data_IF_533118495396
#
_entry.id   IF_533118495396
#
_cell.length_a   1.000
_cell.length_b   1.000
_cell.length_c   1.000
_cell.angle_alpha   90.00
_cell.angle_beta   90.00
_cell.angle_gamma   90.00
#
_symmetry.space_group_name_H-M   'P 1'
#
loop_
_entity.id
_entity.type
_entity.pdbx_description
1 polymer ?
#
# COMPACT_ATOMS: atom_id res chain seq x y z
N UNK A 1 10.91 13.37 4.17
CA UNK A 1 9.87 12.60 4.33
C UNK A 1 8.93 12.15 5.32
N UNK A 2 7.55 12.03 5.51
CA UNK A 2 6.64 11.82 6.87
C UNK A 2 6.77 10.27 7.04
N UNK A 3 7.22 10.18 8.43
CA UNK A 3 6.81 8.94 9.17
C UNK A 3 5.45 8.28 8.76
N UNK A 4 4.29 9.00 8.68
CA UNK A 4 3.30 8.48 8.41
C UNK A 4 3.38 7.70 6.69
N UNK A 5 4.15 8.67 6.22
CA UNK A 5 3.75 8.28 4.54
C UNK A 5 5.13 6.60 4.45
N UNK A 6 5.59 6.54 4.75
CA UNK A 6 6.74 5.71 4.95
C UNK A 6 5.97 4.33 5.24
N UNK A 7 5.01 4.16 5.88
CA UNK A 7 4.24 3.41 6.90
C UNK A 7 3.17 2.92 5.58
N UNK A 8 2.54 3.81 5.47
CA UNK A 8 1.99 3.64 4.24
C UNK A 8 2.14 3.09 2.97
N UNK A 9 3.61 3.62 2.77
CA UNK A 9 4.33 2.80 1.37
C UNK A 9 4.55 1.21 2.10
N UNK A 10 4.74 1.14 2.92
CA UNK A 10 5.84 -0.39 3.12
C UNK A 10 4.13 -0.98 3.36
N UNK A 11 2.80 -0.83 4.12
CA UNK A 11 1.44 -1.27 3.86
C UNK A 11 0.67 -1.30 3.22
N UNK A 12 1.53 -0.70 2.13
CA UNK A 12 1.11 -0.90 0.41
C UNK A 12 1.95 -2.22 -0.01
N UNK A 13 3.06 -2.58 0.11
CA UNK A 13 3.56 -3.78 -0.44
C UNK A 13 3.20 -4.77 0.04
N UNK A 14 2.82 -4.96 1.88
CA UNK A 14 2.72 -5.98 2.40
C UNK A 14 1.89 -6.61 2.00
N UNK A 15 0.48 -5.68 1.66
CA UNK A 15 -0.72 -6.04 0.97
C UNK A 15 -0.51 -6.18 -0.27
N UNK A 16 0.08 -5.77 -1.10
CA UNK A 16 0.64 -6.68 -2.53
C UNK A 16 1.16 -8.12 -2.27
N UNK A 17 1.91 -8.28 -1.49
CA UNK A 17 2.75 -9.64 -1.04
C UNK A 17 1.65 -10.17 -0.66
N UNK A 18 0.57 -10.24 0.40
CA UNK A 18 -0.42 -10.98 0.62
C UNK A 18 -1.57 -11.04 -0.06
N UNK A 19 -1.79 -10.39 -1.27
CA UNK A 19 -2.76 -10.81 -2.50
C UNK A 19 -2.04 -11.85 -3.78
N UNK A 20 -0.59 -11.59 -3.65
CA UNK A 20 0.42 -12.68 -4.62
C UNK A 20 -0.01 -14.13 -3.81
N UNK A 21 0.45 -13.67 -2.35
CA UNK A 21 0.32 -14.97 -1.61
C UNK A 21 -1.24 -16.17 -2.03
N UNK A 22 -1.97 -14.95 -1.52
CA UNK A 22 -3.39 -15.24 -1.87
C UNK A 22 -4.02 -16.23 -3.45
N UNK A 23 -3.75 -15.57 -4.32
CA UNK A 23 -3.25 -15.55 -5.59
C UNK A 23 -2.47 -16.95 -6.74
N UNK A 24 -1.79 -17.16 -5.58
CA UNK A 24 -0.76 -18.18 -6.28
C UNK A 24 -0.72 -19.59 -6.65
N UNK A 25 -2.42 -19.88 -5.96
CA UNK A 25 -2.52 -21.27 -6.30
C UNK A 25 -2.81 -22.55 -7.22
N UNK A 26 -2.80 -21.19 -8.55
CA UNK A 26 -2.32 -22.34 -9.86
C UNK A 26 -0.82 -22.49 -10.85
N UNK A 27 -0.05 -21.80 -10.31
CA UNK A 27 1.61 -22.13 -10.47
C UNK A 27 1.95 -23.16 -9.96
N UNK A 28 1.62 -24.45 -11.19
CA UNK A 28 3.06 -25.56 -10.48
C UNK A 28 4.25 -25.53 -9.68
N UNK A 29 4.84 -24.26 -10.08
CA UNK A 29 6.08 -24.30 -9.42
C UNK A 29 6.02 -23.74 -7.80
N UNK A 30 4.76 -23.45 -7.40
CA UNK A 30 4.44 -23.21 -5.74
C UNK A 30 4.34 -24.83 -5.19
N UNK A 31 3.30 -25.56 -6.17
CA UNK A 31 3.16 -27.05 -5.40
C UNK A 31 4.34 -27.68 -5.23
N UNK A 32 5.84 -27.63 -6.01
CA UNK A 32 6.80 -28.03 -5.99
C UNK A 32 7.48 -27.80 -4.66
N UNK A 33 7.82 -26.59 -4.50
CA UNK A 33 8.06 -25.63 -3.38
C UNK A 33 7.48 -26.12 -2.13
N UNK A 34 6.25 -25.93 -1.94
CA UNK A 34 5.44 -26.72 -0.86
C UNK A 34 5.73 -27.65 -0.54
N UNK A 35 6.19 -28.97 -1.48
CA UNK A 35 6.58 -30.25 -1.23
C UNK A 35 7.76 -30.41 -0.67
N UNK A 36 9.05 -29.51 -1.43
CA UNK A 36 10.24 -29.45 -1.40
C UNK A 36 10.49 -28.89 0.27
N UNK A 37 9.83 -27.72 -0.05
CA UNK A 37 10.83 -26.80 1.41
C UNK A 37 10.23 -26.92 2.67
N UNK A 38 9.18 -27.51 2.56
CA UNK A 38 7.95 -27.31 4.02
C UNK A 38 7.62 -26.04 4.30
N UNK A 39 7.25 -24.92 3.55
CA UNK A 39 6.83 -23.87 4.00
C UNK A 39 5.37 -24.27 3.65
N UNK A 40 4.77 -23.45 5.32
CA UNK A 40 3.48 -23.84 5.34
C UNK A 40 2.98 -22.67 4.69
N UNK A 41 1.71 -21.96 3.82
CA UNK A 41 1.84 -21.00 3.32
C UNK A 41 0.87 -20.19 3.90
N UNK A 42 -0.27 -20.86 4.54
CA UNK A 42 -0.92 -21.02 5.99
C UNK A 42 -0.43 -19.89 7.23
N UNK A 43 0.94 -20.32 7.68
CA UNK A 43 1.75 -19.66 8.53
C UNK A 43 2.07 -18.64 8.31
N UNK A 44 2.55 -18.39 6.91
CA UNK A 44 3.14 -16.99 6.40
C UNK A 44 2.55 -16.01 5.86
N UNK A 45 0.90 -16.12 5.68
CA UNK A 45 -0.01 -15.72 5.37
C UNK A 45 -0.61 -14.71 6.65
N UNK A 46 -0.45 -15.79 7.95
CA UNK A 46 -1.02 -15.42 9.08
C UNK A 46 -0.41 -14.30 9.80
N UNK A 47 1.35 -14.11 9.71
CA UNK A 47 2.46 -13.71 9.79
C UNK A 47 1.95 -12.20 8.95
N UNK A 48 1.74 -12.39 8.08
CA UNK A 48 1.99 -11.31 6.89
C UNK A 48 0.85 -10.40 7.60
N UNK A 49 -0.44 -11.43 7.87
CA UNK A 49 -1.71 -10.24 8.06
C UNK A 49 -1.64 -9.58 9.91
N UNK A 50 -0.62 -10.59 10.61
CA UNK A 50 -0.17 -10.06 12.01
C UNK A 50 0.37 -8.46 11.52
N UNK A 51 1.70 -8.96 10.73
CA UNK A 51 2.33 -7.89 10.20
C UNK A 51 2.12 -6.25 10.23
N UNK A 52 0.39 -6.19 9.16
CA UNK A 52 -0.03 -5.18 8.97
C UNK A 52 -1.26 -5.01 9.51
N UNK A 53 -1.41 -5.99 10.31
CA UNK A 53 -2.44 -5.37 11.50
C UNK A 53 -1.66 -4.69 12.82
N UNK A 54 0.09 -4.64 13.25
CA UNK A 54 0.30 -4.29 13.64
C UNK A 54 1.08 -2.77 13.01
N UNK A 55 1.12 -2.77 12.27
CA UNK A 55 1.74 -1.29 11.44
C UNK A 55 0.40 -0.37 11.04
N UNK A 56 -1.00 -0.96 10.78
CA UNK A 56 -1.84 -0.06 10.59
C UNK A 56 -2.64 0.50 12.55
N UNK A 57 -1.95 -0.29 13.09
CA UNK A 57 -2.41 0.41 14.69
C UNK A 57 -1.38 1.77 14.93
N UNK A 58 0.02 1.79 14.24
CA UNK A 58 0.74 3.01 14.60
C UNK A 58 0.42 4.05 13.63
N UNK A 59 -0.49 3.79 12.79
CA UNK A 59 -1.46 5.24 12.07
C UNK A 59 -1.92 6.21 12.91
N UNK A 60 -1.98 7.24 12.66
CA UNK A 60 -2.60 8.24 13.63
C UNK A 60 -4.43 7.99 12.94
N UNK A 61 -4.86 8.04 14.39
CA UNK A 61 -6.44 7.52 13.46
C UNK A 61 -6.94 8.05 12.63
N UNK A 62 -6.60 9.62 12.24
CA UNK A 62 -7.58 10.23 10.70
C UNK A 62 -6.62 9.36 9.50
N UNK A 63 -5.88 9.33 9.17
CA UNK A 63 -4.71 8.25 8.52
C UNK A 63 -5.10 7.30 8.21
N UNK A 64 -5.36 6.33 9.45
CA UNK A 64 -6.15 4.75 9.71
C UNK A 64 -7.13 4.96 8.75
N UNK A 65 -8.05 5.77 9.13
CA UNK A 65 -9.91 5.85 8.48
C UNK A 65 -9.71 5.77 7.12
N UNK A 66 -8.75 7.09 6.90
CA UNK A 66 -8.69 7.25 5.11
C UNK A 66 -7.94 6.18 4.26
N UNK A 67 -7.03 5.23 5.22
CA UNK A 67 -6.48 4.02 4.65
C UNK A 67 -6.93 2.80 4.31
N UNK A 68 -8.13 2.83 5.31
CA UNK A 68 -8.89 1.68 5.49
C UNK A 68 -10.38 1.58 3.86
N UNK A 69 -10.56 3.28 4.22
CA UNK A 69 -11.41 3.22 2.85
C UNK A 69 -11.01 3.61 1.23
N UNK A 70 -9.86 3.80 1.15
CA UNK A 70 -8.92 3.55 0.26
C UNK A 70 -8.59 2.13 -0.39
N UNK A 71 -7.85 1.66 0.54
CA UNK A 71 -7.60 0.06 0.58
C UNK A 71 -8.42 -0.63 -0.12
N UNK A 72 -9.95 -0.64 0.17
CA UNK A 72 -11.17 -1.68 0.31
C UNK A 72 -11.37 -1.37 -1.55
N UNK A 73 -11.25 0.20 -1.65
CA UNK A 73 -11.56 0.50 -3.18
C UNK A 73 -10.35 0.47 -4.34
N UNK A 74 -9.40 0.43 -3.92
CA UNK A 74 -7.82 0.76 -4.47
C UNK A 74 -7.21 -0.25 -4.50
N UNK A 75 -6.62 -1.07 -5.43
CA UNK A 75 -5.34 -1.73 -5.47
C UNK A 75 -3.93 -0.85 -4.59
N UNK A 76 -4.18 0.09 -5.10
CA UNK A 76 -2.75 1.26 -4.49
C UNK A 76 -3.69 1.96 -3.62
N UNK A 77 -2.99 2.60 -2.32
CA UNK A 77 -3.34 3.62 -1.34
C UNK A 77 -2.80 5.14 -1.35
N UNK A 78 -1.49 4.53 -1.82
CA UNK A 78 -0.74 5.78 -1.98
C UNK A 78 -0.09 5.56 -3.38
N UNK A 79 0.22 7.16 -3.96
CA UNK A 79 0.25 6.91 -5.35
C UNK A 79 1.27 8.00 -5.68
N UNK A 80 2.58 8.12 -6.69
CA UNK A 80 3.10 9.36 -6.99
C UNK A 80 2.78 10.13 -7.47
N UNK A 81 3.54 11.50 -7.32
CA UNK A 81 3.07 12.88 -8.36
C UNK A 81 4.18 13.18 -9.03
N UNK A 82 4.35 12.83 -10.33
CA UNK A 82 5.28 13.32 -11.48
C UNK A 82 4.10 14.64 -11.77
N UNK A 83 5.73 15.58 -12.70
CA UNK A 83 4.71 16.78 -13.32
C UNK A 83 3.52 17.37 -12.86
N UNK A 84 3.45 17.12 -11.62
CA UNK A 84 1.90 17.46 -11.16
C UNK A 84 0.78 16.64 -11.30
N UNK A 85 0.90 15.55 -12.26
CA UNK A 85 -0.11 14.68 -11.92
C UNK A 85 -0.15 13.52 -11.07
N UNK A 86 -1.36 12.98 -10.95
CA UNK A 86 -1.62 11.62 -9.73
C UNK A 86 -1.17 10.74 -10.49
N UNK A 87 -0.30 9.65 -10.24
CA UNK A 87 -0.87 8.58 -11.34
C UNK A 87 -1.38 7.36 -10.72
N UNK A 88 -1.92 7.55 -9.73
CA UNK A 88 -2.94 6.96 -8.68
C UNK A 88 -4.61 7.37 -9.71
N UNK A 89 -4.68 8.26 -10.57
CA UNK A 89 -5.88 8.80 -10.91
C UNK A 89 -5.73 9.59 -12.33
N UNK A 90 -4.45 9.71 -12.68
CA UNK A 90 -4.19 10.43 -13.97
C UNK A 90 -4.83 12.24 -14.19
N UNK A 91 -5.68 12.29 -12.70
CA UNK A 91 -5.39 13.61 -12.74
C UNK A 91 -4.57 14.83 -12.41
N UNK A 92 -4.88 16.09 -12.57
CA UNK A 92 -3.30 17.18 -12.02
C UNK A 92 -4.05 17.41 -10.87
N UNK A 93 -2.66 17.87 -10.05
CA UNK A 93 -2.91 18.44 -8.97
C UNK A 93 -3.26 19.84 -9.30
N UNK A 94 -3.37 20.53 -7.84
CA UNK A 94 -3.91 22.35 -8.34
C UNK A 94 -2.40 22.59 -7.93
N UNK A 95 -1.85 23.78 -8.46
CA UNK A 95 -0.83 24.33 -8.50
C UNK A 95 -0.25 25.30 -7.37
N UNK A 96 -1.65 24.84 -6.32
CA UNK A 96 -0.95 25.73 -5.33
C UNK A 96 -0.77 24.86 -4.28
N UNK A 97 -0.32 23.30 -4.42
CA UNK A 97 -0.21 22.35 -3.29
C UNK A 97 1.68 21.97 -3.82
N UNK A 98 2.63 22.33 -2.93
CA UNK A 98 4.10 22.33 -2.85
C UNK A 98 4.56 20.94 -3.17
N UNK A 99 5.41 20.89 -3.59
CA UNK A 99 5.41 19.51 -3.94
C UNK A 99 6.68 18.91 -2.53
N UNK A 100 5.94 18.56 -1.92
CA UNK A 100 6.96 18.03 -0.19
C UNK A 100 6.45 16.83 -0.01
N UNK A 101 7.26 15.88 0.43
CA UNK A 101 7.02 15.07 0.93
C UNK A 101 6.96 14.57 2.75
N UNK A 102 7.07 15.66 3.49
CA UNK A 102 7.19 15.98 5.12
C UNK A 102 5.93 16.23 5.25
N UNK A 103 4.33 16.30 4.66
CA UNK A 103 3.01 16.37 4.99
C UNK A 103 2.66 15.71 4.02
N UNK A 104 1.29 14.58 5.30
CA UNK A 104 0.44 14.09 4.25
C UNK A 104 -0.45 14.28 3.79
N UNK A 105 -0.44 13.78 2.30
CA UNK A 105 -1.66 15.11 1.54
C UNK A 105 -2.48 13.94 1.03
N UNK A 106 -3.74 13.91 0.06
CA UNK A 106 -4.62 12.84 -0.68
C UNK A 106 -4.78 13.77 -2.01
N UNK A 107 -4.77 13.19 -3.03
CA UNK A 107 -5.50 13.56 -4.26
C UNK A 107 -6.86 13.72 -4.12
N UNK A 108 -7.62 15.02 -4.43
CA UNK A 108 -8.79 15.42 -3.76
C UNK A 108 -9.76 14.46 -4.52
N UNK A 109 -9.37 14.23 -5.64
CA UNK A 109 -10.25 13.49 -6.97
C UNK A 109 -10.49 11.51 -7.09
N UNK A 110 -9.35 11.01 -6.30
CA UNK A 110 -9.37 9.59 -6.03
C UNK A 110 -9.18 8.80 -4.75
N UNK A 111 -8.75 10.02 -3.90
CA UNK A 111 -8.09 9.57 -2.54
C UNK A 111 -7.04 9.51 -1.95
N UNK A 112 -6.48 8.74 -2.75
CA UNK A 112 -5.13 8.21 -3.16
C UNK A 112 -4.03 9.33 -2.27
N UNK A 113 -3.25 8.29 -1.35
CA UNK A 113 -2.32 9.54 -0.45
C UNK A 113 -1.09 9.95 -1.31
N UNK A 114 -0.73 11.18 -1.12
CA UNK A 114 0.41 11.25 -2.46
C UNK A 114 2.10 11.51 -1.81
N UNK A 115 2.81 11.04 -3.05
CA UNK A 115 4.67 11.57 -2.23
C UNK A 115 4.64 12.10 -3.94
N UNK A 116 5.53 12.83 -3.59
CA UNK A 116 6.01 13.75 -4.94
C UNK A 116 7.56 12.51 -5.01
N UNK A 117 7.72 12.79 -6.28
CA UNK A 117 9.08 12.22 -6.98
C UNK A 117 9.66 13.41 -8.23
N UNK A 118 10.64 13.64 -7.57
CA UNK A 118 11.29 15.11 -8.31
C UNK A 118 11.46 14.41 -9.90
#
# INVERSE_FOLDING_TARGET
MHPQLEILLELQDLKAQQRELAGGAEDTSQEIERKVFRVKPEDAAAQLQAKIEEMESTLAPEIANRYRVISDRRNRAVAPVLGGICYGCFMAIPTGVPPSNDEIRWCEHCGSFLYFVD
#
